data_IF_790589552287
#
_entry.id   IF_790589552287
#
_cell.length_a   1.000
_cell.length_b   1.000
_cell.length_c   1.000
_cell.angle_alpha   90.00
_cell.angle_beta   90.00
_cell.angle_gamma   90.00
#
_symmetry.space_group_name_H-M   'P 1'
#
loop_
_entity.id
_entity.type
_entity.pdbx_description
1 polymer ?
#
# COMPACT_ATOMS: atom_id res chain seq x y z
N UNK A 1 21.13 6.02 -8.33
CA UNK A 1 20.79 4.62 -8.98
C UNK A 1 21.28 5.25 -10.57
N UNK A 2 21.75 4.35 -11.60
CA UNK A 2 21.46 5.50 -12.86
C UNK A 2 21.10 4.04 -13.25
N UNK A 3 20.11 4.54 -14.84
CA UNK A 3 19.19 3.27 -15.20
C UNK A 3 19.93 3.70 -17.32
N UNK A 4 20.27 3.20 -17.66
CA UNK A 4 21.20 3.41 -18.76
C UNK A 4 20.26 2.42 -19.84
N UNK A 5 19.59 3.00 -21.13
CA UNK A 5 18.74 2.39 -22.06
C UNK A 5 19.65 2.30 -23.41
N UNK A 6 19.66 1.03 -24.27
CA UNK A 6 19.91 1.12 -25.45
C UNK A 6 18.81 0.70 -26.05
N UNK A 7 18.46 1.53 -27.14
CA UNK A 7 16.79 1.08 -28.26
C UNK A 7 17.78 0.11 -28.90
N UNK A 8 17.44 0.59 -30.46
CA UNK A 8 17.40 -0.08 -31.69
C UNK A 8 16.92 -1.83 -31.90
N UNK A 9 16.48 -2.27 -31.07
CA UNK A 9 15.80 -3.85 -31.07
C UNK A 9 14.58 -3.76 -30.87
N UNK A 10 13.99 -4.77 -31.94
CA UNK A 10 12.43 -4.95 -31.01
C UNK A 10 12.12 -5.71 -30.34
N UNK A 11 10.79 -5.65 -29.43
CA UNK A 11 10.74 -6.39 -28.41
C UNK A 11 10.09 -7.59 -28.39
N UNK A 12 10.28 -8.82 -28.57
CA UNK A 12 9.46 -10.33 -29.09
C UNK A 12 9.69 -10.62 -28.26
N UNK A 13 8.63 -11.47 -27.54
CA UNK A 13 7.93 -12.36 -26.50
C UNK A 13 6.92 -12.58 -25.74
N UNK A 14 6.50 -13.04 -24.62
CA UNK A 14 5.46 -13.14 -23.90
C UNK A 14 6.22 -11.93 -22.02
N UNK A 15 5.24 -11.57 -21.94
CA UNK A 15 5.46 -11.06 -20.51
C UNK A 15 4.18 -10.81 -19.82
N UNK A 16 4.47 -11.16 -18.62
CA UNK A 16 3.01 -11.61 -17.47
C UNK A 16 3.26 -10.31 -16.59
N UNK A 17 2.13 -9.26 -16.60
CA UNK A 17 1.92 -8.20 -16.14
C UNK A 17 1.78 -8.40 -14.62
N UNK A 18 2.19 -7.69 -13.43
CA UNK A 18 1.83 -7.82 -12.30
C UNK A 18 0.36 -6.52 -11.89
N UNK A 19 -0.07 -6.92 -10.71
CA UNK A 19 -1.26 -6.38 -10.52
C UNK A 19 -1.07 -4.75 -10.21
N UNK A 20 -1.66 -3.82 -10.69
CA UNK A 20 -2.15 -2.81 -10.45
C UNK A 20 -1.52 -2.53 -9.49
N UNK A 21 -0.89 -1.21 -9.15
CA UNK A 21 -0.22 -0.51 -7.72
C UNK A 21 -1.43 0.77 -7.21
N UNK A 22 -2.35 1.02 -8.57
CA UNK A 22 -3.13 2.16 -8.30
C UNK A 22 -4.52 1.37 -7.72
N UNK A 23 -4.34 -0.22 -7.83
CA UNK A 23 -5.63 -0.44 -7.41
C UNK A 23 -5.24 -1.42 -5.40
N UNK A 24 -3.98 -1.68 -5.87
CA UNK A 24 -3.66 -2.36 -4.54
C UNK A 24 -3.58 -1.69 -3.65
N UNK A 25 -3.40 -0.19 -3.69
CA UNK A 25 -2.98 0.47 -2.60
C UNK A 25 -4.44 1.49 -1.84
N UNK A 26 -5.49 1.28 -2.77
CA UNK A 26 -6.50 1.73 -1.98
C UNK A 26 -7.46 -0.19 -1.48
N UNK A 27 -6.98 -1.13 -2.33
CA UNK A 27 -7.60 -2.17 -1.50
C UNK A 27 -7.31 -2.43 -0.26
N UNK A 28 -5.93 -2.03 0.29
CA UNK A 28 -5.16 -2.48 1.32
C UNK A 28 -6.30 -1.63 2.50
N UNK A 29 -6.49 -0.19 1.85
CA UNK A 29 -6.39 0.56 2.76
C UNK A 29 -8.48 0.08 3.27
N UNK A 30 -9.03 -0.36 2.00
CA UNK A 30 -10.10 -1.08 2.60
C UNK A 30 -10.34 -1.87 3.12
N UNK A 31 -9.60 -2.82 3.15
CA UNK A 31 -9.07 -4.21 4.09
C UNK A 31 -9.15 -3.98 5.36
N UNK A 32 -8.99 -2.53 6.07
CA UNK A 32 -9.50 -2.18 7.23
C UNK A 32 -10.70 -2.64 8.09
N UNK A 33 -11.91 -2.55 6.45
CA UNK A 33 -12.91 -1.94 7.09
C UNK A 33 -13.53 -4.05 7.75
N UNK A 34 -12.87 -4.61 7.25
CA UNK A 34 -13.35 -6.28 8.03
C UNK A 34 -12.20 -6.28 8.97
N UNK A 35 -12.86 -7.67 9.94
CA UNK A 35 -12.16 -8.25 10.47
C UNK A 35 -11.79 -10.09 9.57
N UNK A 36 -12.20 -9.94 8.82
CA UNK A 36 -12.14 -11.25 8.60
C UNK A 36 -10.62 -11.26 7.58
N UNK A 37 -9.81 -12.42 7.38
CA UNK A 37 -8.93 -12.35 6.00
C UNK A 37 -9.05 -12.54 4.50
N UNK A 38 -8.74 -11.51 4.33
CA UNK A 38 -8.58 -11.16 2.62
C UNK A 38 -7.42 -11.30 2.35
N UNK A 39 -7.33 -12.05 1.04
CA UNK A 39 -6.11 -12.08 -0.05
C UNK A 39 -5.96 -11.76 -1.59
N UNK A 40 -5.29 -10.78 -1.35
CA UNK A 40 -4.59 -9.71 -2.17
C UNK A 40 -4.07 -11.00 -3.12
N UNK A 41 -4.55 -11.58 -4.66
CA UNK A 41 -3.75 -12.05 -5.51
C UNK A 41 -3.49 -11.12 -6.29
N UNK A 42 -2.05 -11.56 -6.97
CA UNK A 42 -1.43 -10.80 -8.35
C UNK A 42 -1.03 -9.30 -7.50
N UNK A 43 -0.72 -9.20 -6.06
CA UNK A 43 -0.80 -8.12 -5.40
C UNK A 43 0.93 -7.47 -5.62
N UNK A 44 1.16 -6.64 -6.37
CA UNK A 44 2.88 -6.20 -7.25
C UNK A 44 3.47 -5.63 -5.41
N UNK A 45 4.69 -6.52 -5.50
CA UNK A 45 5.72 -6.67 -4.64
C UNK A 45 6.66 -5.21 -4.59
N UNK A 46 5.69 -4.45 -4.72
CA UNK A 46 6.43 -2.52 -4.86
C UNK A 46 7.02 -2.05 -3.84
N UNK A 47 7.95 -0.84 -3.46
CA UNK A 47 8.22 -0.18 -2.22
C UNK A 47 6.83 0.60 -1.84
N UNK A 48 5.94 1.30 -3.03
CA UNK A 48 4.74 1.71 -1.96
C UNK A 48 3.73 0.51 -1.32
N UNK A 49 3.64 -0.84 -1.89
CA UNK A 49 2.69 -1.62 -1.33
C UNK A 49 3.48 -1.93 0.10
N UNK A 50 4.76 -2.21 0.24
CA UNK A 50 5.74 -2.74 1.33
C UNK A 50 5.08 -1.74 2.50
N UNK A 51 5.48 -0.47 1.87
CA UNK A 51 5.05 0.95 3.06
C UNK A 51 4.03 0.77 3.28
N UNK A 52 2.79 0.31 2.66
CA UNK A 52 1.28 0.89 2.91
C UNK A 52 1.46 -0.74 4.32
N UNK A 53 1.62 -1.62 3.80
CA UNK A 53 2.13 -3.39 4.98
C UNK A 53 2.70 -2.57 5.73
N UNK A 54 3.87 -2.25 6.12
CA UNK A 54 4.26 -1.49 7.37
C UNK A 54 3.51 -0.65 8.13
N UNK A 55 2.97 -0.03 7.45
CA UNK A 55 2.16 1.10 8.11
C UNK A 55 0.48 0.52 8.46
N UNK A 56 0.09 -0.70 8.53
CA UNK A 56 -0.81 -1.34 8.42
C UNK A 56 -0.61 -2.42 9.88
N UNK A 57 1.30 -2.81 9.84
CA UNK A 57 1.26 -3.26 10.54
C UNK A 57 1.50 -2.94 11.96
N UNK A 58 2.00 -1.90 11.71
CA UNK A 58 2.16 -0.64 13.23
C UNK A 58 0.73 -0.41 13.78
N UNK A 59 -0.38 -0.72 13.01
CA UNK A 59 -1.79 -0.44 14.04
C UNK A 59 -2.09 -1.33 14.32
N UNK A 60 -1.66 -2.99 14.39
CA UNK A 60 -1.87 -3.96 14.91
C UNK A 60 -2.59 -5.08 13.70
N UNK A 61 -2.40 -4.77 12.49
CA UNK A 61 -2.70 -5.70 11.29
C UNK A 61 -1.82 -6.11 11.04
N UNK A 62 -2.54 -7.85 11.10
CA UNK A 62 -1.47 -9.18 10.44
C UNK A 62 -1.20 -8.87 8.67
N UNK A 63 -0.59 -8.78 8.25
CA UNK A 63 0.23 -9.12 6.86
C UNK A 63 1.15 -10.17 6.51
N UNK A 64 0.93 -11.32 5.32
CA UNK A 64 1.83 -11.79 5.41
C UNK A 64 1.69 -12.56 3.83
N UNK A 65 3.35 -12.27 3.08
CA UNK A 65 3.06 -12.77 1.67
C UNK A 65 3.10 -14.26 1.13
N UNK A 66 2.79 -14.61 0.43
CA UNK A 66 2.38 -16.18 0.03
C UNK A 66 2.94 -16.16 -1.43
N UNK A 67 4.09 -16.00 -1.91
CA UNK A 67 4.36 -15.50 -3.45
C UNK A 67 3.99 -14.27 -3.98
N UNK A 68 2.88 -14.07 -4.50
CA UNK A 68 1.98 -13.45 -5.43
C UNK A 68 0.90 -12.57 -4.31
N UNK A 69 0.25 -13.73 -3.83
CA UNK A 69 -0.40 -13.28 -2.98
C UNK A 69 -0.14 -12.90 -1.21
N UNK A 70 -1.09 -11.53 -1.45
CA UNK A 70 -0.78 -10.74 -0.02
C UNK A 70 -1.83 -10.98 1.11
N UNK A 71 -1.66 -11.61 1.81
CA UNK A 71 -2.50 -12.60 3.18
C UNK A 71 -2.36 -10.90 4.01
N UNK A 72 -4.29 -10.32 4.35
CA UNK A 72 -4.04 -9.18 5.49
C UNK A 72 -5.47 -9.60 6.34
N UNK A 73 -5.07 -10.00 7.42
CA UNK A 73 -5.79 -9.65 8.34
C UNK A 73 -6.07 -8.34 10.09
N UNK A 74 -7.39 -7.57 10.00
CA UNK A 74 -7.48 -6.96 10.40
C UNK A 74 -8.69 -6.50 11.45
N UNK A 75 -8.14 -8.20 12.56
CA UNK A 75 -9.43 -8.11 13.22
C UNK A 75 -8.73 -7.55 14.57
N UNK A 76 -7.95 -7.19 15.11
CA UNK A 76 -7.56 -6.96 16.16
C UNK A 76 -6.24 -4.82 15.99
N UNK A 77 -7.15 -3.91 16.03
CA UNK A 77 -6.58 -2.45 16.08
C UNK A 77 -6.17 -2.62 17.11
N UNK A 78 -4.61 -1.90 17.39
CA UNK A 78 -3.78 -1.82 18.54
C UNK A 78 -3.99 0.24 18.58
N UNK A 79 -3.87 0.89 17.71
CA UNK A 79 -4.60 1.62 17.72
C UNK A 79 -5.65 2.21 16.42
N UNK A 80 -5.41 3.86 16.38
CA UNK A 80 -6.10 4.54 15.34
C UNK A 80 -5.05 5.80 14.64
N UNK A 81 -3.98 5.69 15.14
CA UNK A 81 -3.20 6.91 14.71
C UNK A 81 -2.09 6.15 13.61
N UNK A 82 -2.04 7.09 12.57
CA UNK A 82 -0.67 6.11 11.43
C UNK A 82 0.14 7.70 11.74
N UNK A 83 1.24 7.95 12.60
CA UNK A 83 1.89 9.30 12.65
C UNK A 83 3.65 8.63 12.01
N UNK A 84 3.36 7.86 11.87
CA UNK A 84 5.22 7.28 11.29
C UNK A 84 5.39 8.17 9.95
N UNK A 85 6.42 8.77 10.33
CA UNK A 85 7.42 9.71 8.93
C UNK A 85 7.02 8.89 7.50
N UNK A 86 7.32 7.61 7.62
CA UNK A 86 7.02 6.33 5.82
C UNK A 86 6.38 6.96 5.84
N UNK A 87 4.78 7.11 6.54
CA UNK A 87 3.42 7.54 5.47
C UNK A 87 3.73 8.98 4.97
N UNK A 88 4.13 9.54 5.16
CA UNK A 88 4.78 10.84 4.34
C UNK A 88 5.43 10.32 2.90
N UNK A 89 6.07 9.06 2.58
CA UNK A 89 6.24 8.71 1.54
C UNK A 89 5.25 8.12 0.52
N UNK A 90 4.38 7.73 1.13
CA UNK A 90 3.19 7.16 0.00
C UNK A 90 1.90 7.90 0.23
N UNK A 91 1.50 9.00 -1.25
CA UNK A 91 0.52 9.33 -0.65
C UNK A 91 -0.72 8.71 -0.89
N UNK A 92 -0.49 7.53 -0.97
CA UNK A 92 -2.22 6.87 -0.77
C UNK A 92 -1.90 6.64 0.71
N UNK A 93 -1.59 6.55 2.03
CA UNK A 93 -2.10 6.92 2.91
C UNK A 93 -2.83 7.67 3.80
N UNK A 94 -3.23 8.45 3.21
CA UNK A 94 -4.13 9.17 3.33
C UNK A 94 -5.53 8.46 3.24
N UNK A 95 -5.25 7.42 1.92
CA UNK A 95 -6.72 6.52 2.24
C UNK A 95 -7.25 5.82 3.32
N UNK A 96 -6.02 5.50 4.47
CA UNK A 96 -6.50 5.01 5.66
C UNK A 96 -7.05 5.69 6.72
N UNK A 97 -7.42 7.14 6.37
CA UNK A 97 -8.09 8.07 7.18
C UNK A 97 -9.35 7.55 7.26
N UNK A 98 -10.19 7.30 6.39
CA UNK A 98 -11.59 7.03 6.10
C UNK A 98 -11.57 5.63 6.22
N UNK A 99 -11.26 4.76 6.07
CA UNK A 99 -11.36 3.46 7.09
C UNK A 99 -10.88 3.38 8.17
N UNK A 100 -10.42 3.95 8.24
CA UNK A 100 -10.23 3.68 10.43
C UNK A 100 -11.20 4.83 10.91
N UNK A 101 -11.52 5.82 10.52
CA UNK A 101 -12.53 6.79 10.76
C UNK A 101 -14.01 5.79 11.00
N UNK A 102 -14.34 5.09 9.53
CA UNK A 102 -15.27 4.41 9.58
C UNK A 102 -15.21 3.08 10.55
N UNK A 103 -14.41 2.40 10.75
CA UNK A 103 -14.10 1.20 11.90
C UNK A 103 -14.07 1.76 13.03
N UNK A 104 -12.94 3.10 13.60
CA UNK A 104 -12.99 3.32 14.92
C UNK A 104 -13.76 4.43 15.49
N UNK A 105 -14.58 5.10 14.65
CA UNK A 105 -14.92 6.29 15.30
C UNK A 105 -14.01 7.41 15.34
N UNK A 106 -12.83 7.42 14.98
CA UNK A 106 -11.41 8.38 14.40
C UNK A 106 -10.46 7.96 14.06
N UNK A 107 -9.61 8.78 13.73
CA UNK A 107 -8.70 8.53 12.91
C UNK A 107 -7.59 9.73 12.84
N UNK A 108 -6.27 9.49 12.82
CA UNK A 108 -5.32 10.25 12.63
C UNK A 108 -4.17 9.44 11.55
N UNK A 109 -3.77 10.86 10.42
CA UNK A 109 -3.06 9.73 9.33
C UNK A 109 -1.95 11.30 9.65
N UNK A 110 -0.36 10.86 9.22
CA UNK A 110 0.31 12.04 9.11
C UNK A 110 0.21 12.26 7.48
N UNK A 111 0.61 13.55 7.49
CA UNK A 111 0.09 14.14 5.95
C UNK A 111 1.22 13.32 5.30
N UNK A 112 0.73 13.45 4.00
CA UNK A 112 1.21 12.63 2.94
C UNK A 112 2.43 13.64 2.07
N UNK A 113 3.49 13.35 2.25
CA UNK A 113 4.79 14.18 1.34
C UNK A 113 4.21 14.17 -0.16
N UNK A 114 4.03 15.54 -0.18
CA UNK A 114 4.32 15.71 -1.93
C UNK A 114 5.01 14.85 -3.15
N UNK A 115 4.61 14.59 -3.95
CA UNK A 115 5.18 14.20 -5.41
C UNK A 115 6.18 15.16 -5.27
N UNK A 116 7.61 15.20 -5.87
CA UNK A 116 8.63 16.28 -5.91
C UNK A 116 8.93 16.20 -7.59
N UNK A 117 7.62 16.17 -7.88
CA UNK A 117 7.60 16.66 -9.43
C UNK A 117 7.18 18.40 -9.39
N UNK A 118 8.22 19.11 -9.66
CA UNK A 118 8.55 20.60 -10.02
C UNK A 118 7.64 21.51 -9.36
N UNK A 119 7.70 22.25 -8.82
CA UNK A 119 6.34 23.58 -8.90
C UNK A 119 5.51 23.42 -10.02
N UNK A 120 4.22 22.92 -9.73
CA UNK A 120 2.95 23.28 -10.64
C UNK A 120 2.78 24.82 -9.90
#
# INVERSE_FOLDING_TARGET
MQIVVRGGRRAEGEAELQGSKNAALPMLAAGILTKEEIRFHHCPNISDVRVMTELLENIGIQTAWEDTVLCMQADHLKNSEILQKEAGRVRASILFLGSLLARTGKAKVHMPGGCSIGRR
#
